data_IF_732458670708
#
_entry.id   IF_732458670708
#
_cell.length_a   1.000
_cell.length_b   1.000
_cell.length_c   1.000
_cell.angle_alpha   90.00
_cell.angle_beta   90.00
_cell.angle_gamma   90.00
#
_symmetry.space_group_name_H-M   'P 1'
#
loop_
_entity.id
_entity.type
_entity.pdbx_description
1 polymer ?
#
# COMPACT_ATOMS: atom_id res chain seq x y z
N UNK A 1 -14.42 4.47 2.40
CA UNK A 1 -12.70 5.16 2.19
C UNK A 1 -11.67 3.85 2.92
N UNK A 2 -10.50 4.53 2.72
CA UNK A 2 -9.87 3.58 3.25
C UNK A 2 -8.23 3.96 3.18
N UNK A 3 -7.37 4.11 4.68
CA UNK A 3 -6.16 4.21 5.15
C UNK A 3 -5.39 3.08 4.92
N UNK A 4 -3.91 2.94 4.32
CA UNK A 4 -3.31 1.82 3.90
C UNK A 4 -1.83 2.06 4.15
N UNK A 5 -1.89 2.31 5.46
CA UNK A 5 -0.34 2.26 6.22
C UNK A 5 1.11 0.84 5.85
N UNK A 6 1.93 1.37 5.55
CA UNK A 6 2.91 0.67 5.67
C UNK A 6 3.57 0.27 6.89
N UNK A 7 4.03 -0.60 7.51
CA UNK A 7 4.15 -1.22 9.09
C UNK A 7 6.11 -0.93 8.86
N UNK A 8 6.21 0.09 8.41
CA UNK A 8 7.82 0.04 8.22
C UNK A 8 8.37 0.78 9.40
N UNK A 9 7.78 1.93 10.22
CA UNK A 9 8.05 2.39 11.11
C UNK A 9 6.85 3.08 12.26
N UNK A 10 7.19 3.77 13.13
CA UNK A 10 5.87 4.40 13.99
C UNK A 10 5.16 5.17 13.40
N UNK A 11 3.74 5.10 13.04
CA UNK A 11 2.90 6.02 12.67
C UNK A 11 3.02 7.65 13.21
N UNK A 12 3.68 8.04 11.62
CA UNK A 12 3.95 9.70 12.21
C UNK A 12 2.71 10.23 11.98
N UNK A 13 3.12 11.86 12.95
CA UNK A 13 1.47 12.88 12.31
C UNK A 13 1.09 13.10 10.70
N UNK A 14 1.38 12.75 9.64
CA UNK A 14 1.26 13.16 8.85
C UNK A 14 0.36 11.65 8.37
N UNK A 15 0.64 10.71 8.75
CA UNK A 15 -0.61 9.74 8.10
C UNK A 15 -1.29 9.53 8.99
N UNK A 16 -1.07 10.29 10.34
CA UNK A 16 -2.36 10.06 11.46
C UNK A 16 -3.64 11.17 10.53
N UNK A 17 -3.29 12.11 10.39
CA UNK A 17 -3.81 13.22 9.63
C UNK A 17 -4.79 12.18 8.65
N UNK A 18 -3.84 12.11 7.27
CA UNK A 18 -4.46 10.91 6.59
C UNK A 18 -5.42 10.26 6.88
N UNK A 19 -5.61 9.32 8.32
CA UNK A 19 -6.34 8.17 8.74
C UNK A 19 -7.37 8.94 9.20
N UNK A 20 -7.22 10.18 9.91
CA UNK A 20 -8.05 11.07 10.34
C UNK A 20 -9.34 11.69 9.25
N UNK A 21 -8.74 11.97 8.27
CA UNK A 21 -9.39 12.75 7.08
C UNK A 21 -10.32 11.62 6.22
N UNK A 22 -9.59 10.46 5.69
CA UNK A 22 -10.43 9.46 5.39
C UNK A 22 -11.43 8.74 6.36
N UNK A 23 -11.34 8.44 7.76
CA UNK A 23 -12.24 8.42 9.05
C UNK A 23 -13.51 9.20 8.53
N UNK A 24 -13.26 10.80 8.95
CA UNK A 24 -14.55 11.73 8.91
C UNK A 24 -14.87 11.91 7.58
N UNK A 25 -14.22 11.26 6.21
CA UNK A 25 -15.11 11.30 5.10
C UNK A 25 -15.83 10.38 4.33
N UNK A 26 -15.77 8.96 5.59
CA UNK A 26 -16.38 7.60 5.25
C UNK A 26 -17.61 8.16 6.54
N UNK A 27 -17.61 8.82 7.54
CA UNK A 27 -18.11 9.02 8.39
C UNK A 27 -19.48 9.93 7.98
N UNK A 28 -18.93 10.95 7.40
CA UNK A 28 -19.74 11.85 6.76
C UNK A 28 -20.80 11.51 6.19
N UNK A 29 -20.07 10.79 5.71
CA UNK A 29 -21.75 10.46 4.12
C UNK A 29 -22.23 8.69 4.68
N UNK A 30 -22.36 8.16 5.80
CA UNK A 30 -22.42 6.96 6.40
C UNK A 30 -21.70 5.89 5.16
N UNK A 31 -20.33 5.65 5.09
CA UNK A 31 -20.01 4.93 4.30
C UNK A 31 -18.61 4.01 4.92
N UNK A 32 -18.28 3.50 4.46
CA UNK A 32 -17.37 2.33 5.28
C UNK A 32 -15.62 3.15 5.53
N UNK A 33 -15.08 2.80 6.48
CA UNK A 33 -13.72 3.31 6.80
C UNK A 33 -13.18 1.60 6.82
N UNK A 34 -12.37 1.41 5.75
CA UNK A 34 -11.39 -0.03 6.01
C UNK A 34 -10.26 0.18 5.95
N UNK A 35 -9.20 -0.83 6.39
CA UNK A 35 -7.99 -0.31 6.61
C UNK A 35 -7.18 -2.33 6.16
N UNK A 36 -5.94 -1.17 5.19
CA UNK A 36 -5.16 -2.36 4.56
C UNK A 36 -3.74 -2.19 5.07
N UNK A 37 -3.12 -2.93 5.37
CA UNK A 37 -1.77 -2.86 5.70
C UNK A 37 -1.09 -3.74 4.06
N UNK A 38 0.08 -2.62 4.26
CA UNK A 38 1.13 -2.55 2.92
C UNK A 38 2.18 -3.10 3.14
N UNK A 39 2.29 -4.58 3.51
CA UNK A 39 3.35 -5.41 4.71
C UNK A 39 4.03 -6.06 3.17
N UNK A 40 4.02 -5.48 2.25
CA UNK A 40 5.22 -6.24 1.07
C UNK A 40 6.70 -5.43 1.19
N UNK A 41 6.93 -4.80 1.93
CA UNK A 41 8.64 -4.89 2.52
C UNK A 41 9.07 -6.00 3.49
N UNK A 42 9.36 -7.07 3.24
CA UNK A 42 9.46 -8.35 4.05
C UNK A 42 10.67 -7.73 4.71
N UNK A 43 11.77 -6.88 4.91
CA UNK A 43 12.80 -6.78 5.72
C UNK A 43 12.45 -5.45 6.58
N UNK A 44 11.58 -4.78 6.35
CA UNK A 44 11.18 -3.54 7.11
C UNK A 44 9.79 -3.61 7.84
N UNK A 45 8.72 -4.93 7.46
CA UNK A 45 7.45 -4.82 7.73
C UNK A 45 7.84 -6.05 8.85
N UNK A 46 7.43 -5.25 10.59
CA UNK A 46 7.57 -6.55 10.98
C UNK A 46 6.00 -6.78 11.91
N UNK A 47 5.83 -7.08 12.51
CA UNK A 47 4.79 -7.78 13.17
C UNK A 47 4.47 -6.64 14.25
N UNK A 48 5.36 -6.48 15.42
CA UNK A 48 5.76 -5.36 16.15
C UNK A 48 4.68 -4.31 15.57
N UNK A 49 4.87 -3.52 14.72
CA UNK A 49 5.03 -2.59 13.76
C UNK A 49 3.13 -2.35 13.06
N UNK A 50 2.71 -3.46 12.81
CA UNK A 50 1.28 -3.87 12.88
C UNK A 50 0.35 -3.41 14.09
N UNK A 51 1.21 -3.63 15.10
CA UNK A 51 0.44 -3.47 16.64
C UNK A 51 -0.05 -2.34 16.96
N UNK A 52 1.36 -1.49 16.66
CA UNK A 52 1.72 0.49 16.83
C UNK A 52 0.69 0.41 15.44
N UNK A 53 -0.11 -0.14 14.86
CA UNK A 53 -1.00 0.83 13.80
C UNK A 53 -1.93 0.83 14.60
N UNK A 54 -2.22 -0.18 14.69
CA UNK A 54 -3.90 -0.52 15.80
C UNK A 54 -3.59 0.42 16.88
N UNK A 55 -2.66 0.06 17.63
CA UNK A 55 -2.97 1.19 19.40
C UNK A 55 -2.88 2.71 18.67
N UNK A 56 -2.40 3.73 18.07
CA UNK A 56 -2.33 4.47 17.40
C UNK A 56 -3.44 4.84 16.52
N UNK A 57 -4.40 3.84 15.81
CA UNK A 57 -5.68 3.96 15.62
C UNK A 57 -6.83 3.48 16.65
N UNK A 58 -6.68 3.39 17.70
CA UNK A 58 -7.39 3.35 18.78
C UNK A 58 -7.32 4.38 19.89
N UNK A 59 -6.12 4.53 20.09
CA UNK A 59 -5.88 6.16 20.93
C UNK A 59 -6.36 7.14 20.33
N UNK A 60 -6.75 7.50 19.14
CA UNK A 60 -7.11 8.17 17.94
C UNK A 60 -8.69 8.38 17.87
N UNK A 61 -9.57 7.12 18.63
CA UNK A 61 -10.80 7.04 17.92
C UNK A 61 -11.24 6.73 16.99
N UNK A 62 -10.24 6.44 16.46
CA UNK A 62 -10.79 5.90 14.55
C UNK A 62 -11.15 4.54 14.45
N UNK A 63 -11.98 3.84 14.77
CA UNK A 63 -12.42 2.45 14.57
C UNK A 63 -12.84 2.41 12.99
N UNK A 64 -12.98 1.20 12.88
CA UNK A 64 -12.89 0.41 11.19
C UNK A 64 -13.41 -0.54 11.33
N UNK A 65 -14.09 -0.67 9.78
CA UNK A 65 -15.41 -1.03 9.25
C UNK A 65 -15.90 -2.61 9.81
N UNK A 66 -14.22 -3.46 9.10
CA UNK A 66 -14.15 -4.92 8.61
C UNK A 66 -12.74 -4.98 9.02
N UNK A 67 -12.75 -6.67 9.41
CA UNK A 67 -10.93 -6.83 9.40
C UNK A 67 -10.05 -6.40 8.74
N UNK A 68 -9.06 -6.23 9.15
CA UNK A 68 -8.18 -5.70 8.37
C UNK A 68 -7.27 -6.28 6.97
N UNK A 69 -7.23 -6.28 6.10
CA UNK A 69 -7.03 -6.94 5.03
C UNK A 69 -4.90 -6.39 5.50
N UNK A 70 -4.32 -7.42 4.87
CA UNK A 70 -2.55 -7.23 5.02
C UNK A 70 -2.35 -7.88 3.44
N UNK A 71 -1.63 -6.90 3.31
CA UNK A 71 -1.49 -7.14 1.42
C UNK A 71 -0.71 -7.94 1.34
N UNK A 72 0.50 -8.40 1.64
CA UNK A 72 1.13 -9.55 1.52
C UNK A 72 0.39 -11.35 1.88
N UNK A 73 -0.76 -11.22 2.41
CA UNK A 73 -1.36 -12.12 2.63
C UNK A 73 -2.38 -12.31 0.87
N UNK A 74 -2.02 -11.51 0.14
CA UNK A 74 -3.05 -10.97 -1.44
C UNK A 74 -2.11 -11.54 -2.12
N UNK A 75 -1.07 -12.10 -2.04
CA UNK A 75 -0.04 -12.38 -3.69
C UNK A 75 -0.58 -12.97 -4.72
N UNK A 76 -0.64 -14.16 -4.27
CA UNK A 76 -1.66 -14.75 -5.04
C UNK A 76 -2.59 -13.65 -6.00
N UNK A 77 -3.15 -13.24 -5.87
CA UNK A 77 -4.92 -12.56 -5.76
C UNK A 77 -3.78 -11.62 -6.98
N UNK A 78 -2.47 -10.84 -6.94
CA UNK A 78 -1.98 -10.11 -7.14
C UNK A 78 -1.41 -10.54 -8.72
N UNK A 79 -0.41 -11.81 -8.26
CA UNK A 79 -0.30 -12.65 -9.24
C UNK A 79 -0.69 -12.66 -10.72
N UNK A 80 -2.62 -13.44 -10.46
CA UNK A 80 -3.07 -13.42 -11.12
C UNK A 80 -3.30 -12.29 -11.67
N UNK A 81 -3.93 -11.43 -11.35
CA UNK A 81 -4.13 -10.10 -11.92
C UNK A 81 -3.27 -9.56 -12.95
N UNK A 82 -1.54 -9.89 -12.37
CA UNK A 82 -0.41 -9.28 -13.50
C UNK A 82 -0.60 -10.45 -14.45
N UNK A 83 -0.87 -11.50 -14.66
CA UNK A 83 -1.05 -12.75 -15.79
C UNK A 83 -2.24 -12.13 -16.30
N UNK A 84 -3.06 -12.25 -16.00
CA UNK A 84 -4.32 -11.36 -16.68
C UNK A 84 -4.04 -10.17 -17.74
N UNK A 85 -3.15 -9.15 -17.05
CA UNK A 85 -3.17 -8.12 -17.93
C UNK A 85 -2.19 -8.30 -18.65
N UNK A 86 -0.72 -8.97 -18.61
CA UNK A 86 0.08 -9.71 -19.46
C UNK A 86 -0.76 -9.99 -20.72
N UNK A 87 -1.87 -11.12 -20.56
CA UNK A 87 -2.69 -11.99 -21.25
C UNK A 87 -2.98 -11.33 -22.18
N UNK A 88 -3.75 -9.97 -21.43
CA UNK A 88 -4.48 -8.53 -22.67
C UNK A 88 -3.87 -8.07 -23.17
N UNK A 89 -2.48 -7.89 -22.78
CA UNK A 89 -1.47 -6.95 -23.63
C UNK A 89 -1.79 -5.87 -23.24
N UNK A 90 -2.56 -5.54 -21.87
CA UNK A 90 -2.58 -4.42 -21.20
C UNK A 90 -0.75 -3.84 -20.07
N UNK A 91 -0.28 -5.25 -20.19
CA UNK A 91 1.00 -5.39 -19.13
C UNK A 91 2.31 -5.81 -20.26
N UNK A 92 3.87 -5.40 -19.73
CA UNK A 92 4.74 -6.10 -20.87
C UNK A 92 5.60 -6.26 -19.25
N UNK A 93 6.21 -7.02 -19.80
CA UNK A 93 8.28 -7.39 -19.02
C UNK A 93 8.93 -6.23 -19.21
N UNK A 94 9.07 -5.57 -18.58
CA UNK A 94 10.22 -4.58 -18.88
C UNK A 94 11.52 -5.29 -18.29
N UNK A 95 12.88 -5.21 -18.83
CA UNK A 95 14.35 -5.67 -17.83
C UNK A 95 14.46 -4.57 -16.85
N UNK A 96 15.16 -4.98 -15.67
CA UNK A 96 15.41 -3.82 -14.70
C UNK A 96 16.60 -2.79 -15.35
N UNK A 97 16.36 -1.44 -15.54
CA UNK A 97 17.18 -0.92 -15.46
C UNK A 97 18.45 -0.86 -14.82
N UNK A 98 19.94 -0.75 -15.40
CA UNK A 98 20.71 -0.89 -14.40
C UNK A 98 20.95 0.63 -13.68
N UNK A 99 21.62 0.08 -12.43
CA UNK A 99 21.90 1.09 -11.09
C UNK A 99 22.33 2.21 -11.76
N UNK A 100 23.65 2.32 -12.69
CA UNK A 100 23.74 3.82 -13.65
C UNK A 100 22.97 4.75 -14.31
N UNK A 101 21.57 4.13 -14.49
CA UNK A 101 20.24 4.76 -15.34
C UNK A 101 19.20 5.22 -14.56
N UNK A 102 19.18 4.88 -13.22
CA UNK A 102 18.63 5.44 -12.18
C UNK A 102 18.78 6.66 -11.82
N UNK A 103 17.60 7.10 -12.05
CA UNK A 103 17.06 9.07 -12.15
C UNK A 103 17.36 9.42 -10.69
N UNK A 104 18.13 10.31 -10.71
CA UNK A 104 18.46 10.82 -9.31
C UNK A 104 17.67 11.08 -8.37
N UNK A 105 16.22 11.32 -8.52
CA UNK A 105 15.12 11.45 -7.56
C UNK A 105 15.14 10.10 -7.36
N UNK A 106 15.88 8.84 -7.72
CA UNK A 106 15.30 7.65 -7.33
C UNK A 106 13.82 6.70 -7.78
N UNK A 107 13.48 7.28 -8.49
CA UNK A 107 12.55 6.92 -9.40
C UNK A 107 13.31 5.89 -10.45
N UNK A 108 12.78 4.63 -10.82
CA UNK A 108 12.76 3.47 -11.85
C UNK A 108 12.51 3.96 -13.29
N UNK A 109 13.41 4.44 -13.73
CA UNK A 109 13.22 4.79 -15.47
C UNK A 109 12.72 3.36 -16.03
N UNK A 110 11.57 3.97 -16.61
CA UNK A 110 10.92 2.97 -18.03
C UNK A 110 11.76 3.04 -19.18
N UNK A 111 12.59 1.65 -19.52
CA UNK A 111 12.88 2.27 -21.35
C UNK A 111 11.44 2.21 -22.27
N UNK A 112 11.38 3.29 -22.73
CA UNK A 112 10.16 3.21 -23.62
C UNK A 112 10.32 2.17 -24.79
N UNK A 113 11.62 1.61 -25.06
CA UNK A 113 11.73 0.20 -26.03
C UNK A 113 11.38 -0.54 -25.64
N UNK A 114 10.92 -1.02 -24.27
CA UNK A 114 10.13 -2.38 -24.02
C UNK A 114 8.94 -2.29 -24.22
N UNK A 115 7.88 -1.40 -25.02
CA UNK A 115 6.83 -1.19 -24.98
C UNK A 115 5.82 -1.63 -26.56
N UNK A 116 7.42 -2.11 -27.78
CA UNK A 116 6.68 -2.79 -28.68
C UNK A 116 7.42 -3.74 -29.26
#
# INVERSE_FOLDING_TARGET
MRFAPAPTGYLHLGSARTALFNWLAARSVGGTFLLRIEDTDLERSRPELVDVVFEALEWMGLDWDEPPVRQSARLDAHQEAVEQLLAAGLAYWSDPVAESDRDRTGGRAYDVADRD
#
